data_IF_202454097985
#
_entry.id   IF_202454097985
#
_cell.length_a   1.000
_cell.length_b   1.000
_cell.length_c   1.000
_cell.angle_alpha   90.00
_cell.angle_beta   90.00
_cell.angle_gamma   90.00
#
_symmetry.space_group_name_H-M   'P 1'
#
loop_
_entity.id
_entity.type
_entity.pdbx_description
1 polymer ?
#
# COMPACT_ATOMS: atom_id res chain seq x y z
N UNK A 1 -34.77 12.56 -42.25
CA UNK A 1 -33.65 11.74 -42.01
C UNK A 1 -32.85 12.55 -41.30
N UNK A 2 -33.43 11.99 -40.12
CA UNK A 2 -32.48 12.68 -38.76
C UNK A 2 -31.97 11.08 -38.33
N UNK A 3 -30.00 10.98 -38.24
CA UNK A 3 -29.74 10.18 -37.28
C UNK A 3 -29.59 10.65 -36.04
N UNK A 4 -30.06 10.39 -34.87
CA UNK A 4 -30.13 10.23 -33.64
C UNK A 4 -28.73 9.10 -33.46
N UNK A 5 -27.59 10.08 -33.20
CA UNK A 5 -26.12 9.47 -32.68
C UNK A 5 -26.47 9.17 -31.27
N UNK A 6 -26.93 8.32 -30.66
CA UNK A 6 -26.38 7.82 -28.96
C UNK A 6 -24.81 7.22 -29.31
N UNK A 7 -24.16 8.35 -28.37
CA UNK A 7 -23.18 8.10 -28.21
C UNK A 7 -22.63 6.92 -26.62
N UNK A 8 -22.82 5.92 -26.83
CA UNK A 8 -22.72 4.85 -25.98
C UNK A 8 -21.39 5.12 -24.70
N UNK A 9 -21.56 5.75 -23.87
CA UNK A 9 -21.01 5.94 -22.97
C UNK A 9 -20.44 5.18 -21.92
N UNK A 10 -19.46 4.15 -21.86
CA UNK A 10 -18.70 3.41 -20.79
C UNK A 10 -18.58 4.25 -19.91
N UNK A 11 -18.94 3.87 -18.31
CA UNK A 11 -17.99 4.82 -17.20
C UNK A 11 -16.75 3.74 -17.35
N UNK A 12 -15.92 4.23 -17.65
CA UNK A 12 -14.36 3.70 -17.54
C UNK A 12 -13.86 4.57 -16.49
N UNK A 13 -14.11 5.65 -16.40
CA UNK A 13 -13.17 6.59 -15.81
C UNK A 13 -13.50 6.86 -14.34
N UNK A 14 -14.69 6.30 -13.71
CA UNK A 14 -15.39 6.80 -12.22
C UNK A 14 -14.53 5.83 -11.22
N UNK A 15 -14.31 4.74 -12.14
CA UNK A 15 -13.94 3.62 -10.52
C UNK A 15 -12.45 4.02 -10.46
N UNK A 16 -11.59 4.09 -10.50
CA UNK A 16 -10.35 4.86 -10.66
C UNK A 16 -10.26 5.59 -9.74
N UNK A 17 -10.89 6.48 -9.66
CA UNK A 17 -11.01 8.16 -9.13
C UNK A 17 -11.38 8.00 -7.71
N UNK A 18 -12.18 7.19 -7.55
CA UNK A 18 -12.97 6.24 -6.09
C UNK A 18 -12.12 5.55 -5.21
N UNK A 19 -11.29 4.55 -6.08
CA UNK A 19 -10.69 3.77 -5.46
C UNK A 19 -9.38 4.39 -4.57
N UNK A 20 -9.23 5.34 -6.03
CA UNK A 20 -7.90 6.37 -4.93
C UNK A 20 -8.09 7.80 -3.78
N UNK A 21 -9.41 7.94 -3.93
CA UNK A 21 -9.81 8.75 -2.95
C UNK A 21 -9.95 7.50 -1.65
N UNK A 22 -10.59 6.66 -1.95
CA UNK A 22 -10.60 5.55 -0.41
C UNK A 22 -9.02 5.09 -0.01
N UNK A 23 -8.17 4.70 -1.04
CA UNK A 23 -7.05 4.61 -0.53
C UNK A 23 -6.45 5.66 0.23
N UNK A 24 -6.16 7.04 -0.07
CA UNK A 24 -5.93 8.42 0.73
C UNK A 24 -6.51 8.58 1.90
N UNK A 25 -7.81 8.37 1.87
CA UNK A 25 -8.49 8.40 2.91
C UNK A 25 -8.23 7.33 3.95
N UNK A 26 -7.70 5.97 3.89
CA UNK A 26 -7.60 4.81 4.37
C UNK A 26 -6.00 5.26 5.23
N UNK A 27 -4.73 5.82 4.68
CA UNK A 27 -3.85 6.28 4.81
C UNK A 27 -3.59 7.35 5.23
N UNK A 28 -5.01 8.34 5.42
CA UNK A 28 -5.07 9.32 6.55
C UNK A 28 -5.09 9.07 8.19
N UNK A 29 -6.61 7.90 7.87
CA UNK A 29 -6.38 7.30 9.06
C UNK A 29 -5.46 6.68 9.79
N UNK A 30 -4.61 6.22 8.87
CA UNK A 30 -3.01 5.31 9.45
C UNK A 30 -2.11 6.57 9.80
N UNK A 31 -2.03 7.84 9.52
CA UNK A 31 -1.36 8.73 10.10
C UNK A 31 -1.90 9.02 11.25
N UNK A 32 -1.40 8.55 12.20
CA UNK A 32 -1.53 8.95 13.81
C UNK A 32 -0.55 9.00 14.52
N UNK A 33 0.12 9.64 15.44
CA UNK A 33 0.93 9.22 16.25
C UNK A 33 0.26 8.49 17.47
N UNK A 34 -0.79 8.25 17.62
CA UNK A 34 -1.85 7.58 18.44
C UNK A 34 -2.01 6.16 18.02
N UNK A 35 -2.94 5.92 18.66
CA UNK A 35 -3.07 4.31 18.24
C UNK A 35 -4.26 4.64 16.96
N UNK A 36 -3.81 3.91 15.84
CA UNK A 36 -5.18 4.45 14.14
C UNK A 36 -6.82 3.87 15.12
N UNK A 37 -7.29 4.73 14.06
CA UNK A 37 -8.84 3.70 14.70
C UNK A 37 -8.43 2.54 14.43
N UNK A 38 -9.46 1.94 14.63
CA UNK A 38 -9.68 0.61 14.92
C UNK A 38 -9.74 -0.76 13.80
N UNK A 39 -9.22 -1.25 13.01
CA UNK A 39 -9.41 -1.59 11.96
C UNK A 39 -8.90 -0.52 11.31
N UNK A 40 -8.38 0.39 10.97
CA UNK A 40 -7.72 1.35 9.62
C UNK A 40 -6.93 0.63 9.11
N UNK A 41 -5.81 -0.14 9.46
CA UNK A 41 -4.63 -1.01 8.54
C UNK A 41 -5.24 -2.27 8.48
N UNK A 42 -6.24 -3.03 8.70
CA UNK A 42 -7.05 -4.01 8.16
C UNK A 42 -7.73 -3.87 6.98
N UNK A 43 -8.50 -2.72 6.95
CA UNK A 43 -8.85 -1.84 5.98
C UNK A 43 -8.24 -1.59 4.56
N UNK A 44 -7.04 -1.15 5.00
CA UNK A 44 -5.71 -1.09 3.90
C UNK A 44 -5.76 -2.31 2.99
N UNK A 45 -5.38 -3.49 4.06
CA UNK A 45 -5.53 -4.89 3.58
C UNK A 45 -6.75 -5.24 2.81
N UNK A 46 -7.62 -5.26 3.06
CA UNK A 46 -8.89 -5.57 2.76
C UNK A 46 -9.05 -4.53 1.04
N UNK A 47 -8.97 -3.42 1.47
CA UNK A 47 -8.91 -2.49 0.10
C UNK A 47 -7.84 -3.24 -1.12
N UNK A 48 -6.85 -3.55 -0.88
CA UNK A 48 -5.67 -3.86 -1.86
C UNK A 48 -6.13 -5.49 -2.22
N UNK A 49 -6.35 -6.34 -1.41
CA UNK A 49 -7.04 -7.72 -1.67
C UNK A 49 -8.18 -7.78 -2.44
N UNK A 50 -9.18 -6.26 -2.22
CA UNK A 50 -10.55 -6.20 -3.60
C UNK A 50 -10.10 -5.89 -4.42
N UNK A 51 -9.09 -4.76 -4.58
CA UNK A 51 -8.54 -3.95 -5.64
C UNK A 51 -7.74 -4.99 -6.87
N UNK A 52 -7.22 -5.88 -6.02
CA UNK A 52 -6.55 -7.04 -6.86
C UNK A 52 -7.20 -8.41 -7.70
N UNK A 53 -8.17 -8.16 -7.25
CA UNK A 53 -9.52 -9.26 -7.60
C UNK A 53 -10.31 -8.20 -8.95
N UNK A 54 -10.71 -7.23 -8.31
CA UNK A 54 -11.89 -6.49 -9.51
C UNK A 54 -11.11 -5.53 -10.34
N UNK A 55 -9.73 -5.26 -10.32
CA UNK A 55 -9.24 -4.53 -11.41
C UNK A 55 -8.10 -5.35 -12.62
N UNK A 56 -8.40 -4.95 -13.62
CA UNK A 56 -7.40 -5.67 -14.21
C UNK A 56 -5.78 -5.02 -14.13
N UNK A 57 -4.92 -6.06 -14.21
CA UNK A 57 -3.61 -6.20 -14.21
C UNK A 57 -2.94 -4.64 -14.44
N UNK A 58 -2.87 -4.15 -15.47
CA UNK A 58 -2.36 -2.78 -15.59
C UNK A 58 -3.46 -1.80 -14.86
N UNK A 59 -4.83 -1.28 -14.62
CA UNK A 59 -5.53 -0.98 -13.61
C UNK A 59 -4.48 -1.17 -12.37
N UNK A 60 -4.50 -2.24 -11.93
CA UNK A 60 -3.96 -3.00 -10.37
C UNK A 60 -2.11 -2.50 -10.19
N UNK A 61 -1.69 -2.47 -11.08
CA UNK A 61 -0.69 -1.78 -11.32
C UNK A 61 -0.24 -0.04 -11.14
N UNK A 62 -0.81 0.25 -11.88
CA UNK A 62 -1.36 1.92 -11.42
C UNK A 62 -1.94 2.19 -10.11
N UNK A 63 -2.81 1.39 -9.64
CA UNK A 63 -3.36 1.22 -7.91
C UNK A 63 -1.77 1.68 -6.86
N UNK A 64 -0.99 0.03 -7.02
CA UNK A 64 -0.08 -0.36 -6.49
C UNK A 64 1.26 0.91 -6.41
N UNK A 65 1.08 1.62 -7.82
CA UNK A 65 2.07 2.64 -7.89
C UNK A 65 1.84 3.72 -7.29
N UNK A 66 0.63 4.30 -7.23
CA UNK A 66 0.72 5.40 -6.75
C UNK A 66 0.41 5.06 -4.97
N UNK A 67 0.17 3.42 -4.37
CA UNK A 67 0.25 3.58 -3.17
C UNK A 67 2.08 3.64 -2.75
N UNK A 68 2.49 3.01 -3.70
CA UNK A 68 4.17 2.77 -3.02
C UNK A 68 4.40 4.06 -3.43
N UNK A 69 4.36 5.01 -4.27
CA UNK A 69 4.53 6.85 -4.46
C UNK A 69 3.94 7.79 -2.69
N UNK A 70 3.19 7.21 -2.73
CA UNK A 70 2.55 8.03 -1.08
C UNK A 70 3.38 7.21 0.15
N UNK A 71 3.50 6.14 0.39
CA UNK A 71 4.50 5.23 1.22
C UNK A 71 5.69 6.27 1.51
N UNK A 72 6.48 6.15 0.04
CA UNK A 72 7.30 6.81 -0.11
C UNK A 72 7.48 7.89 0.50
N UNK A 73 6.62 8.69 0.14
CA UNK A 73 6.68 10.57 0.33
C UNK A 73 5.99 10.47 1.58
N UNK A 74 5.43 9.51 2.58
CA UNK A 74 5.22 9.48 4.00
C UNK A 74 6.66 9.21 5.05
N UNK A 75 7.06 8.17 4.46
CA UNK A 75 8.54 7.71 4.92
C UNK A 75 9.89 8.71 4.80
N UNK A 76 9.91 9.49 3.89
CA UNK A 76 10.86 10.38 3.49
C UNK A 76 9.94 12.26 4.30
N UNK A 77 9.18 12.10 4.96
CA UNK A 77 8.71 13.10 5.91
C UNK A 77 9.42 13.16 7.18
N UNK A 78 8.92 14.18 7.41
CA UNK A 78 9.78 15.02 8.56
C UNK A 78 8.36 14.76 9.62
N UNK A 79 7.35 13.97 9.12
CA UNK A 79 6.13 14.07 10.13
C UNK A 79 5.99 12.88 10.81
N UNK A 80 6.59 12.99 11.98
CA UNK A 80 5.86 11.47 12.59
C UNK A 80 4.68 10.50 12.38
N UNK A 81 4.26 11.26 12.10
CA UNK A 81 2.26 10.82 12.46
C UNK A 81 2.58 9.47 10.80
N UNK A 82 3.27 10.33 10.00
CA UNK A 82 3.20 10.01 8.58
C UNK A 82 4.40 9.09 8.41
N UNK A 83 5.66 9.19 9.15
CA UNK A 83 5.94 7.64 8.90
C UNK A 83 5.58 6.80 9.94
N UNK A 84 4.78 6.78 10.99
CA UNK A 84 3.87 5.85 11.85
C UNK A 84 2.96 5.22 10.96
N UNK A 85 2.04 6.24 9.97
CA UNK A 85 1.39 5.42 9.45
C UNK A 85 1.94 5.15 7.56
N UNK A 86 2.94 4.63 7.42
CA UNK A 86 3.80 4.49 6.14
C UNK A 86 4.20 3.18 6.69
N UNK A 87 4.79 3.26 7.92
CA UNK A 87 5.00 1.92 8.32
C UNK A 87 3.75 0.98 8.75
N UNK A 88 2.79 1.30 9.44
CA UNK A 88 1.83 0.23 9.19
C UNK A 88 1.09 -0.09 8.19
N UNK A 89 1.13 0.66 7.22
CA UNK A 89 0.98 0.14 6.13
C UNK A 89 1.72 -0.63 5.12
N UNK A 90 2.91 -0.82 5.61
CA UNK A 90 4.37 -1.68 4.80
C UNK A 90 3.57 -2.99 5.58
N UNK A 91 3.44 -3.02 6.79
CA UNK A 91 3.27 -3.99 7.95
C UNK A 91 1.87 -4.76 7.32
N UNK A 92 0.43 -4.20 6.91
CA UNK A 92 -0.63 -5.02 5.69
C UNK A 92 -0.38 -5.24 5.06
N UNK A 93 1.02 -5.14 3.71
CA UNK A 93 1.04 -4.68 2.64
C UNK A 93 1.72 -6.13 2.42
N UNK A 94 2.87 -6.65 3.92
CA UNK A 94 3.63 -7.81 3.92
C UNK A 94 2.42 -8.88 3.88
N UNK A 95 1.69 -8.87 4.37
CA UNK A 95 0.47 -10.12 4.46
C UNK A 95 -0.42 -9.80 2.97
N UNK A 96 -0.89 -9.06 2.41
CA UNK A 96 -1.35 -9.44 0.80
C UNK A 96 -0.21 -10.11 0.20
N UNK A 97 -1.12 -11.24 -0.09
CA UNK A 97 -0.39 -12.15 -1.45
C UNK A 97 -1.26 -11.37 -2.55
N UNK A 98 -0.07 -11.15 -3.24
CA UNK A 98 -0.06 -10.53 -4.78
C UNK A 98 0.44 -11.46 -6.07
N UNK A 99 -0.16 -10.61 -7.70
CA UNK A 99 0.74 -11.44 -8.32
C UNK A 99 2.57 -11.38 -8.05
N UNK A 100 2.81 -10.57 -7.70
CA UNK A 100 3.98 -9.47 -7.87
C UNK A 100 4.60 -9.48 -6.54
N UNK A 101 4.83 -10.50 -6.11
CA UNK A 101 5.17 -10.44 -4.73
C UNK A 101 7.24 -10.63 -4.28
N UNK A 102 7.85 -10.25 -5.49
CA UNK A 102 9.45 -10.52 -4.78
C UNK A 102 10.05 -9.14 -5.48
N UNK A 103 9.00 -8.02 -6.06
CA UNK A 103 8.97 -6.84 -6.12
C UNK A 103 8.88 -6.36 -4.38
N UNK A 104 7.98 -6.80 -4.01
CA UNK A 104 7.74 -6.34 -2.99
C UNK A 104 8.67 -6.08 -1.65
N UNK A 105 9.48 -7.42 -1.34
CA UNK A 105 10.33 -8.08 -0.67
C UNK A 105 11.56 -6.52 -0.35
N UNK A 106 11.85 -6.81 -1.98
CA UNK A 106 12.98 -5.76 -2.31
C UNK A 106 12.24 -4.20 -1.71
N UNK A 107 11.52 -3.51 -2.72
CA UNK A 107 10.97 -2.15 -1.52
C UNK A 107 10.57 -2.26 -0.38
N UNK A 108 9.97 -2.87 0.40
CA UNK A 108 9.84 -2.99 2.03
C UNK A 108 11.45 -2.82 2.44
N UNK A 109 12.31 -3.75 1.95
CA UNK A 109 13.53 -3.95 2.77
C UNK A 109 14.42 -2.45 2.53
N UNK A 110 14.37 -2.08 1.50
CA UNK A 110 14.50 -0.08 0.95
C UNK A 110 13.88 0.51 1.77
N UNK A 111 12.65 0.53 1.95
CA UNK A 111 11.63 1.25 2.92
C UNK A 111 11.91 1.27 4.37
N UNK A 112 12.29 0.34 5.11
CA UNK A 112 13.05 -0.12 6.21
C UNK A 112 14.35 0.88 6.42
N UNK A 113 15.61 0.04 5.34
CA UNK A 113 16.85 1.00 5.59
C UNK A 113 16.48 2.11 5.73
N UNK A 114 15.46 2.79 5.12
CA UNK A 114 15.45 4.08 4.71
C UNK A 114 14.77 4.91 6.19
N UNK A 115 13.44 4.56 6.53
CA UNK A 115 13.18 4.69 7.99
C UNK A 115 14.52 5.03 9.27
N UNK A 116 15.46 3.58 9.12
CA UNK A 116 16.65 4.00 9.79
C UNK A 116 17.23 4.86 9.40
N UNK A 117 17.75 5.32 8.24
CA UNK A 117 18.64 6.19 8.52
C UNK A 117 18.59 7.52 8.60
N UNK A 118 17.14 7.58 8.16
CA UNK A 118 16.70 9.46 8.79
C UNK A 118 15.77 9.53 9.71
N UNK A 119 15.24 8.68 10.57
CA UNK A 119 14.52 9.13 11.55
C UNK A 119 15.65 8.57 12.65
N UNK A 120 14.78 9.65 13.79
CA UNK A 120 15.90 9.46 15.31
C UNK A 120 14.69 9.05 16.38
N UNK A 121 13.30 9.59 16.27
CA UNK A 121 12.08 9.32 16.83
C UNK A 121 12.16 7.47 17.19
N UNK A 122 12.06 7.41 18.49
CA UNK A 122 11.91 5.97 18.69
C UNK A 122 10.79 5.25 18.79
N UNK A 123 9.19 6.24 18.64
CA UNK A 123 8.28 5.50 18.19
C UNK A 123 8.59 4.82 17.08
N UNK A 124 8.98 5.49 15.91
CA UNK A 124 9.19 5.42 14.28
C UNK A 124 9.99 4.20 14.32
N UNK A 125 11.16 4.34 15.37
CA UNK A 125 12.08 2.87 14.98
C UNK A 125 12.31 1.88 15.61
N UNK A 126 10.97 2.04 16.72
CA UNK A 126 10.41 0.51 17.26
C UNK A 126 9.42 0.10 16.82
N UNK A 127 8.63 0.80 16.14
CA UNK A 127 7.94 0.24 14.71
C UNK A 127 8.74 -0.46 14.02
N UNK A 128 9.36 0.28 13.27
CA UNK A 128 10.28 -0.33 11.96
C UNK A 128 10.53 -1.23 12.10
N UNK A 129 11.63 -1.72 13.33
CA UNK A 129 12.38 -3.05 13.56
C UNK A 129 11.15 -4.22 13.86
N UNK A 130 10.08 -3.76 14.17
CA UNK A 130 8.95 -4.94 14.08
C UNK A 130 8.35 -4.89 12.81
N UNK A 131 8.19 -4.81 12.06
CA UNK A 131 7.43 -4.16 10.63
C UNK A 131 8.91 -5.09 9.74
N UNK A 132 10.36 -4.81 10.28
CA UNK A 132 11.46 -5.46 10.13
C UNK A 132 11.32 -7.37 9.97
N UNK A 133 11.28 -7.31 11.38
CA UNK A 133 11.05 -8.78 11.84
C UNK A 133 9.82 -9.55 11.12
N UNK A 134 8.56 -8.68 11.17
CA UNK A 134 8.10 -9.68 10.50
C UNK A 134 7.98 -9.53 8.34
N UNK A 135 8.63 -8.71 7.90
CA UNK A 135 9.38 -9.07 6.92
C UNK A 135 10.15 -10.19 6.44
N UNK A 136 10.80 -10.41 7.20
CA UNK A 136 12.37 -11.29 7.51
C UNK A 136 11.45 -12.44 7.44
N UNK A 137 10.71 -13.05 8.60
CA UNK A 137 9.88 -14.09 8.73
C UNK A 137 8.63 -14.37 7.56
N UNK A 138 8.51 -13.35 7.07
CA UNK A 138 7.37 -13.46 5.67
C UNK A 138 8.40 -13.78 4.32
N UNK A 139 9.47 -13.54 4.18
CA UNK A 139 10.53 -13.49 3.16
C UNK A 139 10.68 -14.59 2.10
N UNK A 140 10.26 -15.60 3.10
CA UNK A 140 10.42 -17.10 2.63
C UNK A 140 9.52 -17.52 1.88
N UNK A 141 7.84 -17.52 2.81
CA UNK A 141 7.21 -17.77 1.74
C UNK A 141 6.22 -16.67 0.41
N UNK A 142 7.08 -15.64 0.36
CA UNK A 142 6.99 -14.39 -0.84
C UNK A 142 7.41 -15.16 -1.78
N UNK A 143 8.76 -15.40 -1.88
CA UNK A 143 10.27 -15.91 -2.81
C UNK A 143 9.86 -17.42 -3.03
N UNK A 144 9.10 -18.09 -2.47
CA UNK A 144 8.83 -19.77 -2.76
C UNK A 144 7.83 -19.88 -3.64
N UNK A 145 6.65 -18.72 -3.63
CA UNK A 145 5.43 -18.55 -4.60
C UNK A 145 5.68 -18.10 -6.09
N UNK A 146 7.44 -17.86 -6.02
CA UNK A 146 7.55 -17.75 -7.34
C UNK A 146 8.44 -18.44 -7.94
N UNK A 147 8.56 -19.57 -7.44
CA UNK A 147 9.66 -20.57 -8.17
C UNK A 147 9.34 -21.81 -8.93
N UNK A 148 6.99 -22.18 -9.00
CA UNK A 148 6.47 -22.62 -9.38
C UNK A 148 5.73 -22.23 -10.40
N UNK A 149 6.04 -21.54 -11.63
CA UNK A 149 5.56 -21.43 -12.73
C UNK A 149 6.25 -21.80 -14.54
#
# INVERSE_FOLDING_TARGET
>A
MGISSQAIRYPVATIGARNIDALNRVLADLCTRSNPKDGAALTLRRLVEKEARDLSGEAFAHFMDHLYELITTFIDSNEVSKNLGALRAIDELIDVTIRENVSKVVKFSNYMSAAFETNRDPEILVLASKVLGHLDRSSGAMTAHEVER
#
